data_IF_354571421723
#
_entry.id   IF_354571421723
#
_cell.length_a   1.000
_cell.length_b   1.000
_cell.length_c   1.000
_cell.angle_alpha   90.00
_cell.angle_beta   90.00
_cell.angle_gamma   90.00
#
_symmetry.space_group_name_H-M   'P 1'
#
loop_
_entity.id
_entity.type
_entity.pdbx_description
1 polymer ?
#
# COMPACT_ATOMS: atom_id res chain seq x y z
N UNK A 1 5.66 13.96 -11.91
CA UNK A 1 5.69 13.39 -10.73
C UNK A 1 6.40 11.85 -10.47
N UNK A 2 6.97 11.69 -10.11
CA UNK A 2 7.05 9.73 -10.04
C UNK A 2 6.01 9.46 -8.71
N UNK A 3 5.63 9.64 -8.15
CA UNK A 3 4.54 10.11 -7.08
C UNK A 3 4.39 11.14 -6.55
N UNK A 4 3.08 11.25 -6.00
CA UNK A 4 1.68 12.06 -5.85
C UNK A 4 1.45 11.92 -4.45
N UNK A 5 1.32 12.68 -3.24
CA UNK A 5 0.42 13.10 -2.61
C UNK A 5 -0.60 13.75 -2.39
N UNK A 6 -1.65 13.46 -2.26
CA UNK A 6 -2.91 13.86 -2.49
C UNK A 6 -3.45 13.81 -1.00
N UNK A 7 -4.03 14.92 -0.41
CA UNK A 7 -5.34 14.92 0.73
C UNK A 7 -6.34 15.10 0.71
N UNK A 8 -7.72 14.97 0.77
CA UNK A 8 -8.98 15.17 0.83
C UNK A 8 -9.12 16.93 1.06
N UNK A 9 -9.83 17.47 0.05
CA UNK A 9 -9.62 19.04 -0.18
C UNK A 9 -10.33 19.49 1.04
N UNK A 10 -11.92 18.79 0.75
CA UNK A 10 -12.98 18.93 1.86
C UNK A 10 -12.80 18.61 2.75
N UNK A 11 -12.20 17.51 3.11
CA UNK A 11 -11.63 17.12 4.94
C UNK A 11 -10.51 18.18 5.34
N UNK A 12 -9.51 18.45 4.39
CA UNK A 12 -8.29 19.49 4.67
C UNK A 12 -9.07 20.81 5.28
N UNK A 13 -9.91 21.27 4.32
CA UNK A 13 -11.05 22.88 4.57
C UNK A 13 -11.60 22.95 5.91
N UNK A 14 -12.45 21.40 6.05
CA UNK A 14 -12.90 21.38 7.55
C UNK A 14 -12.28 21.14 8.30
N UNK A 15 -10.90 20.75 8.38
CA UNK A 15 -10.03 21.20 9.88
C UNK A 15 -9.64 22.40 9.62
N UNK A 16 -9.38 23.11 8.59
CA UNK A 16 -9.08 23.73 8.88
C UNK A 16 -9.96 25.17 9.82
N UNK A 17 -10.78 24.88 8.75
CA UNK A 17 -12.61 25.91 9.87
C UNK A 17 -12.45 25.39 10.77
N UNK A 18 -12.61 24.10 11.73
CA UNK A 18 -12.69 23.43 12.48
C UNK A 18 -11.75 23.99 13.65
N UNK A 19 -10.75 24.33 13.12
CA UNK A 19 -9.31 25.27 14.11
C UNK A 19 -9.34 26.25 14.06
N UNK A 20 -10.39 27.15 13.10
CA UNK A 20 -10.33 28.76 13.43
C UNK A 20 -11.86 29.12 13.83
N UNK A 21 -12.88 28.57 14.25
CA UNK A 21 -13.81 28.19 14.73
C UNK A 21 -14.15 28.13 16.10
N UNK A 22 -13.45 27.17 16.71
CA UNK A 22 -13.55 27.08 18.61
C UNK A 22 -14.63 26.28 18.45
N UNK A 23 -15.54 26.05 17.69
CA UNK A 23 -16.61 25.57 18.44
C UNK A 23 -16.67 23.66 18.68
N UNK A 24 -17.61 23.04 19.15
CA UNK A 24 -18.01 21.31 19.50
C UNK A 24 -17.92 20.95 18.27
N UNK A 25 -17.69 21.29 16.88
CA UNK A 25 -17.51 20.94 15.62
C UNK A 25 -16.07 20.57 15.49
N UNK A 26 -15.34 21.25 16.24
CA UNK A 26 -13.77 21.58 16.03
C UNK A 26 -13.21 20.28 16.99
N UNK A 27 -14.23 19.55 17.91
CA UNK A 27 -13.59 18.25 18.05
C UNK A 27 -13.49 17.63 18.37
N UNK A 28 -14.72 17.31 17.18
CA UNK A 28 -14.98 16.05 16.14
C UNK A 28 -14.26 16.02 15.16
N UNK A 29 -13.88 17.30 14.09
CA UNK A 29 -13.43 17.22 12.70
C UNK A 29 -11.72 17.08 13.55
N UNK A 30 -10.96 18.22 13.88
CA UNK A 30 -9.55 18.13 15.02
C UNK A 30 -8.72 16.52 15.01
N UNK A 31 -10.08 15.90 15.71
CA UNK A 31 -9.29 14.26 15.90
C UNK A 31 -9.75 13.20 14.34
N UNK A 32 -10.18 13.68 13.97
CA UNK A 32 -10.50 13.00 12.65
C UNK A 32 -8.58 12.37 12.31
N UNK A 33 -8.44 11.54 11.85
CA UNK A 33 -6.99 10.72 10.78
C UNK A 33 -6.76 11.66 9.40
N UNK A 34 -6.07 12.10 9.26
CA UNK A 34 -5.64 12.81 8.07
C UNK A 34 -5.21 11.34 6.98
N UNK A 35 -6.80 11.24 5.60
CA UNK A 35 -6.06 10.46 4.98
C UNK A 35 -5.58 11.32 3.48
N UNK A 36 -4.83 10.06 3.40
CA UNK A 36 -3.82 11.02 2.14
C UNK A 36 -3.98 9.58 0.87
N UNK A 37 -3.83 9.55 -0.04
CA UNK A 37 -4.20 9.06 -1.09
C UNK A 37 -2.17 9.06 -2.05
N UNK A 38 -1.75 7.90 -1.80
CA UNK A 38 -0.80 8.04 -2.82
C UNK A 38 -0.70 7.86 -4.33
N UNK A 39 -0.40 8.63 -5.52
CA UNK A 39 -0.49 8.17 -6.77
C UNK A 39 0.47 7.86 -7.37
N UNK A 40 0.93 6.77 -8.07
CA UNK A 40 2.82 6.43 -8.79
C UNK A 40 2.10 6.27 -10.04
N UNK A 41 3.03 7.56 -10.72
CA UNK A 41 2.64 7.51 -12.21
C UNK A 41 4.33 6.06 -12.48
N UNK A 42 3.51 4.99 -13.01
CA UNK A 42 3.68 4.03 -13.66
C UNK A 42 4.58 4.14 -15.23
N UNK A 43 4.14 5.32 -15.61
CA UNK A 43 4.32 5.96 -16.85
C UNK A 43 6.39 6.55 -17.13
N UNK A 44 6.40 6.89 -15.63
CA UNK A 44 7.50 8.11 -15.29
C UNK A 44 8.83 7.06 -15.25
N UNK A 45 9.91 7.37 -16.22
CA UNK A 45 11.04 6.69 -16.04
C UNK A 45 11.76 6.05 -15.36
N UNK A 46 11.67 6.84 -13.65
CA UNK A 46 12.39 5.97 -12.40
C UNK A 46 11.58 4.82 -12.19
N UNK A 47 10.23 5.15 -12.25
CA UNK A 47 9.10 4.42 -11.59
C UNK A 47 9.74 2.55 -12.43
N UNK A 48 9.77 2.96 -14.41
CA UNK A 48 9.66 2.11 -15.21
C UNK A 48 11.03 1.54 -14.84
N UNK A 49 12.42 2.12 -14.50
CA UNK A 49 13.49 1.39 -14.17
C UNK A 49 13.86 0.46 -12.63
N UNK A 50 12.85 1.14 -11.81
CA UNK A 50 12.65 0.53 -10.67
C UNK A 50 11.89 -0.80 -11.00
N UNK A 51 10.78 -0.57 -11.48
CA UNK A 51 10.34 -1.91 -11.56
C UNK A 51 10.93 -3.45 -12.50
N UNK A 52 11.93 -2.96 -14.07
CA UNK A 52 13.23 -3.35 -14.33
C UNK A 52 13.71 -4.15 -13.63
N UNK A 53 14.70 -3.26 -12.45
CA UNK A 53 15.35 -3.71 -11.64
C UNK A 53 14.65 -4.84 -10.74
N UNK A 54 13.79 -4.54 -10.33
CA UNK A 54 13.12 -5.44 -9.12
C UNK A 54 12.22 -6.83 -10.12
N UNK A 55 12.17 -6.77 -11.44
CA UNK A 55 12.03 -7.64 -12.52
C UNK A 55 12.80 -8.55 -12.89
N UNK A 56 14.28 -7.99 -12.60
CA UNK A 56 15.79 -8.88 -12.94
C UNK A 56 16.13 -9.33 -11.94
N UNK A 57 15.46 -8.60 -10.96
CA UNK A 57 16.45 -9.23 -9.32
C UNK A 57 15.80 -10.16 -8.80
N UNK A 58 14.31 -10.19 -8.67
CA UNK A 58 12.92 -10.50 -7.93
C UNK A 58 12.27 -11.79 -8.34
N UNK A 59 12.42 -10.80 -10.00
CA UNK A 59 10.96 -11.98 -10.94
C UNK A 59 10.23 -12.82 -10.72
N UNK A 60 11.59 -14.09 -10.82
CA UNK A 60 11.46 -15.44 -10.39
C UNK A 60 10.34 -15.96 -9.44
N UNK A 61 11.37 -15.08 -8.25
CA UNK A 61 10.26 -15.41 -6.69
C UNK A 61 9.26 -14.87 -6.80
N UNK A 62 8.91 -13.51 -7.33
CA UNK A 62 7.35 -12.47 -7.06
C UNK A 62 6.86 -13.51 -8.07
N UNK A 63 6.88 -13.97 -9.13
CA UNK A 63 6.08 -14.62 -10.08
C UNK A 63 5.95 -16.49 -9.51
N UNK A 64 6.53 -16.65 -8.63
CA UNK A 64 6.57 -18.30 -7.91
C UNK A 64 5.14 -18.30 -6.49
N UNK A 65 5.40 -16.63 -5.69
CA UNK A 65 4.60 -16.64 -5.32
C UNK A 65 3.28 -16.36 -6.20
N UNK A 66 2.97 -15.12 -6.85
CA UNK A 66 2.15 -14.79 -7.34
C UNK A 66 0.99 -16.18 -8.36
N UNK A 67 1.52 -17.52 -9.21
CA UNK A 67 1.48 -18.56 -9.10
C UNK A 67 0.34 -19.58 -8.42
N UNK A 68 1.20 -19.02 -7.16
CA UNK A 68 0.84 -19.89 -5.67
C UNK A 68 -0.51 -18.92 -5.30
N UNK A 69 -0.82 -17.58 -5.17
CA UNK A 69 -1.83 -17.30 -5.21
C UNK A 69 -3.20 -17.00 -6.17
N UNK A 70 -2.57 -17.04 -7.00
CA UNK A 70 -3.62 -17.56 -8.24
C UNK A 70 -4.08 -18.91 -8.21
N UNK A 71 -3.92 -19.73 -7.72
CA UNK A 71 -4.23 -21.02 -7.80
C UNK A 71 -5.36 -21.20 -6.10
N UNK A 72 -4.59 -20.72 -5.52
CA UNK A 72 -5.78 -20.31 -4.09
C UNK A 72 -6.76 -19.98 -4.44
N UNK A 73 -6.87 -18.65 -5.35
CA UNK A 73 -7.21 -17.51 -5.58
C UNK A 73 -8.74 -19.01 -6.37
N UNK A 74 -8.32 -19.67 -7.61
CA UNK A 74 -9.12 -20.26 -8.09
C UNK A 74 -9.61 -21.39 -7.22
N UNK A 75 -9.07 -21.76 -6.22
CA UNK A 75 -9.50 -23.30 -5.20
C UNK A 75 -10.58 -22.46 -4.67
N UNK A 76 -10.38 -21.13 -3.79
CA UNK A 76 -11.86 -20.43 -3.42
C UNK A 76 -12.82 -20.16 -3.88
N UNK A 77 -12.52 -19.70 -5.43
CA UNK A 77 -13.93 -19.28 -6.51
C UNK A 77 -14.44 -20.92 -6.67
N UNK A 78 -13.85 -21.81 -6.85
CA UNK A 78 -14.45 -23.00 -7.27
C UNK A 78 -15.32 -23.97 -6.30
N UNK A 79 -14.85 -23.04 -4.98
CA UNK A 79 -15.65 -23.58 -3.62
C UNK A 79 -17.06 -22.52 -3.50
N UNK A 80 -16.73 -21.54 -3.64
CA UNK A 80 -18.25 -20.09 -3.68
C UNK A 80 -18.76 -20.90 -4.89
N UNK A 81 -18.36 -21.12 -6.15
CA UNK A 81 -19.48 -21.79 -6.98
C UNK A 81 -20.23 -22.94 -6.35
N UNK A 82 -19.73 -23.94 -5.72
CA UNK A 82 -20.28 -25.27 -4.75
C UNK A 82 -21.38 -24.50 -4.56
N UNK A 83 -21.32 -23.60 -3.44
CA UNK A 83 -22.07 -23.05 -2.65
C UNK A 83 -22.79 -21.30 -2.91
N UNK A 84 -23.06 -21.53 -4.24
CA UNK A 84 -23.51 -20.48 -4.98
C UNK A 84 -25.16 -20.69 -4.36
N UNK A 85 -25.56 -19.38 -3.86
CA UNK A 85 -27.01 -19.20 -3.65
C UNK A 85 -27.50 -19.45 -1.96
N UNK A 86 -26.35 -20.03 -1.20
CA UNK A 86 -26.72 -20.28 0.25
C UNK A 86 -26.42 -19.24 0.90
N UNK A 87 -26.77 -18.68 1.77
CA UNK A 87 -26.14 -17.38 2.26
C UNK A 87 -24.91 -18.02 3.41
N UNK A 88 -24.10 -17.49 3.95
CA UNK A 88 -22.92 -18.31 5.02
C UNK A 88 -23.59 -19.00 6.34
N UNK A 89 -24.51 -18.16 6.89
CA UNK A 89 -25.35 -19.02 7.82
C UNK A 89 -25.83 -20.05 7.65
N UNK A 90 -26.16 -20.45 6.40
CA UNK A 90 -27.11 -21.86 6.27
C UNK A 90 -25.80 -23.04 5.53
N UNK A 91 -24.75 -22.66 5.77
CA UNK A 91 -22.84 -23.16 5.23
C UNK A 91 -23.30 -24.60 6.38
N UNK A 92 -22.69 -25.66 6.04
CA UNK A 92 -22.68 -26.75 7.06
C UNK A 92 -21.32 -26.48 7.60
N UNK A 93 -21.56 -27.06 8.81
CA UNK A 93 -19.73 -26.82 9.73
C UNK A 93 -18.71 -27.59 8.79
N UNK A 94 -18.28 -28.21 7.70
CA UNK A 94 -17.73 -28.59 6.68
C UNK A 94 -17.39 -27.45 5.72
N UNK A 95 -18.62 -26.72 5.55
CA UNK A 95 -18.41 -25.55 4.34
C UNK A 95 -18.23 -24.66 4.91
N UNK A 96 -18.24 -24.14 6.40
CA UNK A 96 -17.51 -23.53 7.04
C UNK A 96 -16.03 -23.30 7.30
N UNK A 97 -15.80 -24.34 7.87
CA UNK A 97 -14.33 -24.95 7.62
C UNK A 97 -13.46 -24.71 6.32
N UNK A 98 -13.99 -25.32 5.44
CA UNK A 98 -13.18 -24.98 4.34
C UNK A 98 -13.41 -23.86 3.68
N UNK A 99 -14.77 -22.95 3.67
CA UNK A 99 -14.19 -21.54 3.45
C UNK A 99 -13.33 -20.58 4.08
N UNK A 100 -12.93 -20.61 5.69
CA UNK A 100 -12.52 -19.88 6.23
C UNK A 100 -10.75 -20.72 6.01
N UNK A 101 -10.65 -22.18 5.81
CA UNK A 101 -9.24 -22.16 5.02
C UNK A 101 -9.33 -22.00 4.00
N UNK A 102 -9.30 -22.07 2.99
CA UNK A 102 -9.52 -21.15 1.49
C UNK A 102 -9.11 -19.50 1.82
N UNK A 103 -9.76 -18.85 2.48
CA UNK A 103 -9.90 -17.69 2.82
C UNK A 103 -8.21 -17.22 3.43
N UNK A 104 -8.42 -18.17 4.92
CA UNK A 104 -6.97 -17.91 5.46
C UNK A 104 -5.81 -18.37 4.12
N UNK A 105 -5.88 -19.33 3.28
CA UNK A 105 -4.71 -19.50 2.49
C UNK A 105 -4.39 -18.51 1.67
N UNK A 106 -5.16 -18.20 0.89
CA UNK A 106 -5.25 -16.68 0.68
C UNK A 106 -4.35 -15.36 1.16
N UNK A 107 -5.24 -14.80 2.31
CA UNK A 107 -4.69 -14.20 2.90
C UNK A 107 -3.11 -14.24 3.25
N UNK A 108 -2.55 -15.62 3.97
CA UNK A 108 -1.48 -15.60 4.08
C UNK A 108 -0.27 -15.77 3.28
N UNK A 109 -0.87 -16.30 1.93
CA UNK A 109 -0.17 -16.04 0.75
C UNK A 109 0.15 -14.71 -0.05
N UNK A 110 -0.88 -13.75 0.73
CA UNK A 110 -0.96 -12.11 -0.28
C UNK A 110 0.12 -11.28 0.73
N UNK A 111 -0.17 -12.05 2.04
CA UNK A 111 0.79 -10.99 3.28
C UNK A 111 2.30 -11.33 3.01
N UNK A 112 3.04 -12.95 2.81
CA UNK A 112 4.10 -13.57 2.40
C UNK A 112 4.38 -12.45 1.20
N UNK A 113 3.52 -12.29 0.28
CA UNK A 113 4.57 -11.39 -1.16
C UNK A 113 4.44 -10.08 -0.90
N UNK A 114 3.08 -9.58 0.02
CA UNK A 114 3.90 -8.21 0.60
C UNK A 114 4.98 -7.98 1.47
N UNK A 115 4.84 -9.22 2.11
CA UNK A 115 6.48 -8.81 3.17
C UNK A 115 7.03 -8.41 2.57
N UNK A 116 7.48 -9.53 1.56
CA UNK A 116 8.57 -9.53 0.76
C UNK A 116 8.74 -8.49 -0.34
N UNK A 117 7.98 -7.42 -0.89
CA UNK A 117 7.78 -6.44 -1.81
C UNK A 117 7.92 -5.24 -1.03
N UNK A 118 7.46 -5.20 0.31
CA UNK A 118 8.32 -4.18 1.65
C UNK A 118 9.71 -4.57 1.78
N UNK A 119 10.48 -5.64 1.94
CA UNK A 119 11.86 -5.81 2.20
C UNK A 119 12.61 -5.30 1.12
N UNK A 120 12.38 -6.07 -0.55
CA UNK A 120 12.54 -5.08 -1.39
C UNK A 120 12.64 -3.57 -1.20
N UNK A 121 11.60 -3.12 -1.38
CA UNK A 121 10.89 -1.86 -1.34
C UNK A 121 11.88 -0.74 -0.22
N UNK A 122 12.33 -1.76 1.03
CA UNK A 122 12.98 -1.03 1.78
C UNK A 122 14.44 -0.75 1.87
N UNK A 123 14.73 -2.12 0.77
CA UNK A 123 16.35 -2.07 0.54
C UNK A 123 16.86 -1.11 -0.60
N UNK A 124 15.48 -0.58 -1.63
CA UNK A 124 15.81 0.05 -2.25
C UNK A 124 15.77 1.92 -2.21
N UNK A 125 17.10 2.07 -2.52
CA UNK A 125 17.56 3.97 -1.85
C UNK A 125 16.94 4.83 -3.32
N UNK A 126 16.55 4.21 -4.29
CA UNK A 126 15.50 5.16 -5.39
C UNK A 126 13.75 5.26 -4.61
N UNK A 127 13.34 3.94 -4.49
CA UNK A 127 11.78 4.01 -3.75
C UNK A 127 11.70 4.66 -2.70
N UNK A 128 12.76 4.80 -1.66
CA UNK A 128 12.76 5.77 -0.53
C UNK A 128 12.72 7.36 -0.78
N UNK A 129 13.62 7.55 -1.83
CA UNK A 129 13.66 8.58 -2.08
C UNK A 129 12.70 9.77 -3.02
N UNK A 130 11.66 9.16 -3.79
CA UNK A 130 10.84 9.36 -4.80
C UNK A 130 9.87 9.74 -3.67
N UNK A 131 9.48 8.16 -2.60
CA UNK A 131 8.60 8.70 -1.59
C UNK A 131 8.79 10.03 -0.98
N UNK A 132 10.04 9.63 -0.23
CA UNK A 132 10.16 10.90 0.85
C UNK A 132 10.08 12.87 -0.40
N UNK A 133 10.60 12.46 -1.43
CA UNK A 133 10.29 13.58 -2.13
C UNK A 133 8.90 14.21 -2.26
N UNK A 134 7.89 12.92 -2.51
CA UNK A 134 6.47 13.45 -2.55
C UNK A 134 5.97 13.69 -1.38
N UNK A 135 6.75 13.00 -0.19
CA UNK A 135 6.42 13.67 1.15
C UNK A 135 7.16 15.13 1.46
N UNK A 136 8.01 15.45 1.12
CA UNK A 136 8.61 16.57 1.30
C UNK A 136 7.93 17.66 0.12
N UNK A 137 7.19 17.43 -0.68
CA UNK A 137 6.16 18.03 -1.33
C UNK A 137 4.88 18.79 -0.84
N UNK A 138 4.65 17.73 0.53
CA UNK A 138 3.56 18.46 1.06
C UNK A 138 3.65 18.77 2.52
N UNK A 139 4.92 18.92 2.75
CA UNK A 139 5.45 19.70 3.81
C UNK A 139 5.52 18.49 4.80
N UNK A 140 5.44 17.33 4.64
CA UNK A 140 5.11 15.93 5.14
C UNK A 140 6.69 15.57 6.10
N UNK A 141 7.54 16.39 5.57
CA UNK A 141 8.95 15.43 5.94
C UNK A 141 9.41 16.54 6.64
N UNK A 142 9.88 16.08 7.80
CA UNK A 142 10.08 16.37 9.07
C UNK A 142 11.67 15.73 9.50
N UNK A 143 12.01 16.84 10.58
CA UNK A 143 12.67 16.41 11.43
C UNK A 143 14.42 15.02 10.99
N UNK A 144 14.61 14.04 11.43
CA UNK A 144 15.37 13.11 11.15
C UNK A 144 14.98 12.89 9.80
N UNK A 145 13.61 12.36 9.57
CA UNK A 145 13.83 11.64 8.06
C UNK A 145 14.26 12.81 6.87
N UNK A 146 13.87 14.57 7.06
CA UNK A 146 14.56 14.88 6.14
C UNK A 146 16.30 15.09 6.37
N UNK A 147 16.73 15.13 7.53
CA UNK A 147 18.25 14.96 7.71
C UNK A 147 18.87 13.79 6.67
N UNK A 148 17.84 12.14 7.18
CA UNK A 148 18.19 11.37 6.31
C UNK A 148 17.80 11.32 4.73
N UNK A 149 17.05 12.01 4.44
CA UNK A 149 16.63 12.60 2.80
C UNK A 149 18.12 13.20 2.43
N UNK A 150 18.33 14.46 3.32
CA UNK A 150 19.19 15.03 2.42
C UNK A 150 20.19 14.18 1.86
N UNK A 151 21.02 13.21 3.12
CA UNK A 151 22.05 12.67 3.20
C UNK A 151 22.00 12.15 2.09
N UNK A 152 20.81 10.94 1.68
CA UNK A 152 20.60 10.13 0.49
C UNK A 152 21.02 10.82 -0.62
N UNK A 153 20.08 12.27 -0.64
CA UNK A 153 20.42 13.09 -1.93
C UNK A 153 21.74 13.56 -2.57
N UNK A 154 22.54 13.84 -1.61
CA UNK A 154 23.91 14.20 -1.78
C UNK A 154 24.62 12.54 -1.89
N UNK A 155 25.03 11.42 -1.24
CA UNK A 155 24.88 10.17 -1.95
C UNK A 155 24.78 10.30 -3.35
N UNK A 156 23.34 10.32 -3.70
CA UNK A 156 23.11 9.95 -5.08
C UNK A 156 23.92 11.13 -6.18
N UNK A 157 23.90 12.07 -6.40
CA UNK A 157 24.84 13.14 -7.08
C UNK A 157 26.06 12.79 -7.00
N UNK A 158 26.36 12.23 -5.68
CA UNK A 158 28.37 12.39 -5.90
C UNK A 158 28.59 10.72 -6.62
N UNK A 159 27.68 10.28 -7.35
CA UNK A 159 28.02 8.90 -8.12
C UNK A 159 27.89 8.93 -9.39
#
# INVERSE_FOLDING_TARGET
APVVITQNEFMRRMKDMAKMNGGGMSQFYGQMPDNFTIAVNGNHPIVIDILGKVESEYGDKLKTITKKIDAAVAEEQRFDETVKGKKHEDFTPEEKEMSEELSKKVVLLRDERNERLKEIGKQNKLVRQIIDLALLSNGMLKGKNLTDFIQRSISLIEK
#
